data_IF_067831205610
#
_entry.id   IF_067831205610
#
_cell.length_a   1.000
_cell.length_b   1.000
_cell.length_c   1.000
_cell.angle_alpha   90.00
_cell.angle_beta   90.00
_cell.angle_gamma   90.00
#
_symmetry.space_group_name_H-M   'P 1'
#
loop_
_entity.id
_entity.type
_entity.pdbx_description
1 polymer ?
#
# COMPACT_ATOMS: atom_id res chain seq x y z
N UNK A 1 -9.99 -30.96 -2.68
CA UNK A 1 -9.55 -32.35 -1.89
C UNK A 1 -10.28 -32.42 -0.76
N UNK A 2 -9.69 -32.16 0.40
CA UNK A 2 -10.57 -32.29 1.75
C UNK A 2 -12.02 -32.08 1.50
N UNK A 3 -12.80 -30.97 1.13
CA UNK A 3 -14.10 -30.92 1.26
C UNK A 3 -15.09 -32.04 0.07
N UNK A 4 -14.20 -32.23 -1.04
CA UNK A 4 -14.72 -33.55 -2.07
C UNK A 4 -15.34 -34.82 -0.93
N UNK A 5 -13.98 -35.11 0.21
CA UNK A 5 -13.76 -36.41 1.27
C UNK A 5 -15.21 -36.49 1.79
N UNK A 6 -15.33 -35.09 2.31
CA UNK A 6 -16.39 -34.45 3.02
C UNK A 6 -17.84 -34.99 2.86
N UNK A 7 -18.26 -34.42 1.85
CA UNK A 7 -19.16 -34.17 0.71
C UNK A 7 -19.11 -35.61 0.57
N UNK A 8 -18.41 -36.65 -0.26
CA UNK A 8 -18.56 -38.22 -0.10
C UNK A 8 -19.05 -38.90 1.30
N UNK A 9 -18.34 -38.45 2.27
CA UNK A 9 -18.53 -38.90 3.61
C UNK A 9 -20.13 -38.60 4.23
N UNK A 10 -20.55 -37.26 3.75
CA UNK A 10 -21.98 -37.18 3.90
C UNK A 10 -22.75 -37.76 3.03
N UNK A 11 -22.64 -37.71 1.41
CA UNK A 11 -23.32 -38.49 0.14
C UNK A 11 -23.53 -40.31 1.00
N UNK A 12 -22.25 -40.52 1.35
CA UNK A 12 -22.78 -42.32 2.39
C UNK A 12 -23.84 -42.14 3.29
N UNK A 13 -23.49 -41.23 4.32
CA UNK A 13 -24.66 -41.27 5.34
C UNK A 13 -25.64 -41.21 5.08
N UNK A 14 -26.19 -39.98 3.77
CA UNK A 14 -27.46 -39.64 3.50
C UNK A 14 -27.78 -40.75 2.68
N UNK A 15 -27.48 -41.67 2.21
CA UNK A 15 -27.94 -42.57 1.32
C UNK A 15 -27.84 -41.87 -0.06
N UNK A 16 -27.05 -41.28 -0.65
CA UNK A 16 -27.09 -40.40 -1.71
C UNK A 16 -26.03 -40.52 -2.75
N UNK A 17 -25.88 -41.22 -3.89
CA UNK A 17 -25.11 -41.20 -4.76
C UNK A 17 -24.20 -40.18 -5.77
N UNK A 18 -25.30 -38.68 -5.76
CA UNK A 18 -24.64 -37.45 -6.61
C UNK A 18 -23.95 -36.95 -5.60
N UNK A 19 -22.39 -37.20 -5.44
CA UNK A 19 -22.17 -36.13 -4.27
C UNK A 19 -22.20 -34.45 -4.93
N UNK A 20 -23.23 -34.14 -6.15
CA UNK A 20 -22.72 -32.99 -6.60
C UNK A 20 -23.96 -32.58 -5.80
N UNK A 21 -25.21 -33.18 -5.53
CA UNK A 21 -26.34 -32.59 -4.69
C UNK A 21 -25.80 -32.42 -3.43
N UNK A 22 -24.30 -32.70 -2.95
CA UNK A 22 -24.07 -32.20 -1.05
C UNK A 22 -23.43 -31.17 -1.52
N UNK A 23 -24.04 -30.17 -0.60
CA UNK A 23 -23.51 -28.66 -0.49
C UNK A 23 -23.05 -28.61 1.62
N UNK A 24 -21.62 -27.89 1.76
CA UNK A 24 -21.89 -27.54 3.27
C UNK A 24 -22.25 -26.32 3.09
N UNK A 25 -22.85 -25.50 3.83
CA UNK A 25 -23.27 -24.28 3.84
C UNK A 25 -23.98 -23.80 5.56
N UNK A 26 -23.32 -22.41 5.79
CA UNK A 26 -23.25 -22.20 7.53
C UNK A 26 -22.77 -23.16 8.19
N UNK A 27 -21.80 -23.99 7.74
CA UNK A 27 -21.76 -25.45 9.19
C UNK A 27 -22.90 -26.11 8.96
N UNK A 28 -23.14 -26.98 8.32
CA UNK A 28 -24.55 -27.42 7.87
C UNK A 28 -24.34 -28.14 6.74
N UNK A 29 -24.26 -29.42 6.53
CA UNK A 29 -24.72 -30.42 5.17
C UNK A 29 -25.82 -29.99 4.36
N UNK A 30 -26.01 -30.21 3.71
CA UNK A 30 -27.25 -29.85 2.63
C UNK A 30 -27.37 -30.66 1.27
N UNK A 31 -28.66 -31.11 1.21
CA UNK A 31 -28.79 -31.93 -0.28
C UNK A 31 -29.67 -31.19 -0.71
N UNK A 32 -29.18 -30.57 -2.03
CA UNK A 32 -30.02 -29.74 -3.18
C UNK A 32 -30.15 -28.95 -2.48
N UNK A 33 -29.12 -27.68 -1.60
CA UNK A 33 -29.60 -26.63 -0.94
C UNK A 33 -30.48 -26.92 0.46
N UNK A 34 -31.08 -27.97 0.64
CA UNK A 34 -31.54 -28.13 1.29
C UNK A 34 -31.26 -28.66 2.79
N UNK A 35 -31.27 -27.93 4.05
CA UNK A 35 -30.68 -28.39 5.00
C UNK A 35 -30.10 -29.34 5.75
N UNK A 36 -29.58 -30.56 6.00
CA UNK A 36 -29.95 -31.78 6.54
C UNK A 36 -29.84 -31.50 8.23
N UNK A 37 -30.33 -32.76 9.14
CA UNK A 37 -29.68 -33.13 10.62
C UNK A 37 -28.25 -32.76 10.94
N UNK A 38 -27.08 -32.88 9.54
CA UNK A 38 -25.97 -33.35 10.10
C UNK A 38 -25.31 -32.16 9.66
N UNK A 39 -24.94 -31.56 11.23
CA UNK A 39 -24.25 -30.41 11.37
C UNK A 39 -22.50 -30.41 10.65
N UNK A 40 -21.75 -29.52 10.66
CA UNK A 40 -20.30 -29.61 10.33
C UNK A 40 -19.34 -30.51 11.32
N UNK A 41 -19.86 -30.66 13.08
CA UNK A 41 -19.28 -31.15 14.21
C UNK A 41 -19.51 -32.79 13.87
N UNK A 42 -20.87 -33.05 13.20
CA UNK A 42 -21.46 -34.19 13.18
C UNK A 42 -20.63 -35.05 12.33
N UNK A 43 -20.26 -34.47 10.52
CA UNK A 43 -19.57 -34.21 9.56
C UNK A 43 -18.13 -34.95 9.73
N UNK A 44 -17.69 -34.01 10.67
CA UNK A 44 -16.14 -34.04 11.07
C UNK A 44 -16.50 -35.88 11.94
N UNK A 45 -16.58 -35.84 13.07
CA UNK A 45 -17.34 -37.62 13.59
C UNK A 45 -17.69 -38.26 12.37
N UNK A 46 -18.40 -38.41 11.66
CA UNK A 46 -18.46 -39.52 10.68
C UNK A 46 -17.21 -40.09 9.85
N UNK A 47 -16.80 -38.23 9.52
CA UNK A 47 -15.70 -38.84 8.58
C UNK A 47 -14.87 -39.85 9.72
N UNK A 48 -14.19 -39.30 11.02
CA UNK A 48 -12.90 -39.69 11.39
C UNK A 48 -13.46 -41.37 11.93
N UNK A 49 -14.70 -41.68 12.11
CA UNK A 49 -15.62 -42.92 12.31
C UNK A 49 -15.18 -43.74 10.81
N UNK A 50 -15.35 -43.11 10.07
CA UNK A 50 -15.19 -44.12 8.61
C UNK A 50 -13.60 -43.62 7.83
N UNK A 51 -12.61 -43.38 8.91
CA UNK A 51 -11.17 -43.46 8.71
C UNK A 51 -10.95 -42.63 7.71
N UNK A 52 -11.95 -41.25 6.86
CA UNK A 52 -11.64 -40.74 6.04
C UNK A 52 -10.21 -39.62 6.76
N UNK A 53 -9.32 -39.70 5.70
CA UNK A 53 -8.40 -38.99 5.54
C UNK A 53 -8.88 -36.96 5.91
N UNK A 54 -8.57 -36.21 6.76
CA UNK A 54 -8.61 -35.02 7.05
C UNK A 54 -7.56 -33.95 6.85
N UNK A 55 -6.38 -34.87 6.37
CA UNK A 55 -5.21 -33.92 6.13
C UNK A 55 -5.42 -33.61 4.37
N UNK A 56 -5.20 -32.28 4.53
CA UNK A 56 -4.74 -31.87 3.11
C UNK A 56 -3.40 -31.08 2.96
N UNK A 57 -2.69 -31.14 1.31
CA UNK A 57 -1.89 -30.27 0.80
C UNK A 57 -2.48 -29.82 -0.11
N UNK A 58 -2.12 -28.40 -0.17
CA UNK A 58 -2.38 -27.19 -1.10
C UNK A 58 -1.14 -26.73 -1.52
N UNK A 59 -0.93 -26.42 -2.80
CA UNK A 59 0.49 -25.82 -3.58
C UNK A 59 -0.38 -25.04 -4.71
N UNK A 60 0.61 -24.08 -5.04
CA UNK A 60 -0.13 -22.69 -5.88
C UNK A 60 1.73 -22.21 -6.29
N UNK A 61 2.10 -22.14 -7.19
CA UNK A 61 3.09 -21.74 -8.05
C UNK A 61 2.68 -21.19 -9.36
N UNK A 62 2.89 -19.81 -9.34
CA UNK A 62 2.21 -18.66 -10.38
C UNK A 62 2.58 -19.34 -11.61
N UNK A 63 1.54 -19.38 -12.39
CA UNK A 63 1.76 -19.34 -13.77
C UNK A 63 2.52 -18.55 -15.02
N UNK A 64 3.06 -18.84 -16.06
CA UNK A 64 3.65 -18.40 -17.02
C UNK A 64 4.31 -17.18 -16.84
N UNK A 65 5.15 -17.26 -15.54
CA UNK A 65 6.63 -16.45 -15.08
C UNK A 65 7.51 -16.56 -16.03
N UNK A 66 8.10 -16.08 -17.17
CA UNK A 66 9.24 -16.23 -17.90
C UNK A 66 10.06 -14.71 -17.75
N UNK A 67 11.00 -14.49 -16.90
CA UNK A 67 12.00 -13.57 -16.67
C UNK A 67 13.38 -14.19 -17.08
N UNK A 68 14.12 -13.79 -17.75
CA UNK A 68 15.75 -13.62 -18.53
C UNK A 68 16.35 -12.49 -17.68
N UNK A 69 17.41 -12.46 -17.16
CA UNK A 69 17.69 -11.65 -16.57
C UNK A 69 18.96 -10.81 -17.40
N UNK A 70 19.16 -11.48 -18.70
CA UNK A 70 20.70 -11.05 -19.42
C UNK A 70 19.87 -10.33 -20.82
N UNK A 71 18.67 -10.23 -20.68
CA UNK A 71 17.57 -9.55 -22.25
C UNK A 71 16.57 -8.88 -21.88
N UNK A 72 16.53 -8.86 -19.86
CA UNK A 72 15.17 -8.11 -19.67
C UNK A 72 14.22 -8.04 -19.96
N UNK A 73 13.86 -8.70 -20.93
CA UNK A 73 12.12 -9.12 -21.99
C UNK A 73 11.63 -10.27 -21.06
N UNK A 74 10.15 -10.74 -21.42
CA UNK A 74 9.61 -11.48 -20.83
C UNK A 74 8.68 -10.59 -19.49
N UNK A 75 7.52 -11.36 -19.40
CA UNK A 75 6.58 -11.54 -18.16
C UNK A 75 6.79 -12.10 -17.09
N UNK A 76 7.34 -10.68 -16.27
CA UNK A 76 8.48 -11.19 -14.74
C UNK A 76 6.80 -10.82 -13.58
N UNK A 77 6.09 -10.94 -14.31
CA UNK A 77 4.71 -10.57 -13.05
C UNK A 77 3.67 -10.94 -13.55
N UNK A 78 2.82 -11.35 -12.78
CA UNK A 78 1.27 -12.49 -13.30
C UNK A 78 0.15 -10.83 -13.41
N UNK A 79 0.48 -9.51 -12.53
CA UNK A 79 -0.37 -8.59 -12.93
C UNK A 79 0.72 -7.55 -12.60
N UNK A 80 -0.33 -6.43 -12.75
CA UNK A 80 0.15 -5.03 -12.15
C UNK A 80 -0.66 -4.21 -11.20
N UNK A 81 -0.68 -3.75 -10.28
CA UNK A 81 -1.30 -3.00 -9.10
C UNK A 81 -1.31 -1.36 -10.10
N UNK A 82 -2.35 -1.01 -9.71
CA UNK A 82 -2.18 0.69 -10.52
C UNK A 82 -2.54 1.63 -9.78
N UNK A 83 -2.47 2.74 -9.45
CA UNK A 83 -3.50 3.84 -8.61
C UNK A 83 -2.82 5.01 -9.39
N UNK A 84 -3.63 6.15 -8.35
CA UNK A 84 -3.28 7.69 -9.06
C UNK A 84 -4.04 8.21 -7.47
N UNK A 85 -2.78 9.14 -7.26
CA UNK A 85 -3.45 9.90 -5.89
C UNK A 85 -3.11 11.63 -5.97
N UNK A 86 -3.89 12.30 -5.82
CA UNK A 86 -3.61 13.75 -5.41
C UNK A 86 -3.41 14.12 -4.40
N UNK A 87 -2.34 14.58 -3.82
CA UNK A 87 -1.43 15.03 -2.42
C UNK A 87 -1.49 16.69 -2.08
N UNK A 88 -2.61 17.22 -1.51
CA UNK A 88 -2.43 18.40 -1.08
C UNK A 88 -1.76 18.66 0.16
N UNK A 89 -0.61 19.70 0.08
CA UNK A 89 0.10 20.38 1.04
C UNK A 89 0.42 21.49 1.47
N UNK A 90 0.37 22.13 2.30
CA UNK A 90 0.71 23.61 3.05
C UNK A 90 2.06 23.77 3.15
N UNK A 91 2.90 24.62 3.29
CA UNK A 91 4.16 24.91 3.49
C UNK A 91 4.23 26.07 3.83
N UNK A 92 4.67 26.51 5.44
CA UNK A 92 5.01 27.44 6.15
C UNK A 92 6.17 27.85 5.11
N UNK A 93 6.15 29.13 4.50
CA UNK A 93 7.15 29.66 3.76
C UNK A 93 8.27 30.04 4.66
N UNK A 94 8.22 30.71 6.09
CA UNK A 94 9.06 31.56 7.09
C UNK A 94 9.77 30.59 7.40
N UNK A 95 9.48 28.78 7.85
CA UNK A 95 10.01 27.71 8.89
C UNK A 95 10.08 26.93 7.85
N UNK A 96 9.65 26.67 6.27
CA UNK A 96 9.84 25.37 6.12
C UNK A 96 9.32 24.50 6.43
N UNK A 97 8.66 24.01 7.26
CA UNK A 97 8.17 23.58 8.16
C UNK A 97 6.24 23.22 7.14
N UNK A 98 5.81 21.87 6.84
CA UNK A 98 4.21 21.71 6.23
C UNK A 98 3.31 20.90 6.57
N UNK A 99 2.61 20.90 6.40
CA UNK A 99 1.00 19.63 6.94
C UNK A 99 1.04 19.20 5.64
N UNK A 100 0.13 18.42 5.98
CA UNK A 100 -0.59 17.57 4.68
C UNK A 100 -2.41 17.44 4.81
N UNK A 101 -3.05 18.44 3.69
CA UNK A 101 -4.11 18.69 3.85
C UNK A 101 -5.19 17.99 3.67
N UNK A 102 -4.82 16.93 2.61
CA UNK A 102 -5.27 15.92 2.34
C UNK A 102 -4.40 14.87 1.42
N UNK A 103 -4.74 13.73 1.38
CA UNK A 103 -4.59 12.57 0.36
C UNK A 103 -6.00 11.52 -0.40
N UNK A 104 -5.91 11.96 -1.71
CA UNK A 104 -6.88 11.55 -2.16
C UNK A 104 -6.54 10.26 -3.46
N UNK A 105 -6.99 9.24 -2.61
CA UNK A 105 -6.41 7.91 -3.95
C UNK A 105 -7.68 7.42 -4.10
N UNK A 106 -7.19 6.69 -6.00
CA UNK A 106 -7.97 5.87 -6.38
C UNK A 106 -6.89 4.53 -6.71
N UNK A 107 -7.52 3.21 -6.17
CA UNK A 107 -5.90 2.37 -6.57
C UNK A 107 -6.96 1.09 -7.01
N UNK A 108 -6.32 0.19 -7.40
CA UNK A 108 -7.23 -0.57 -8.14
C UNK A 108 -6.09 -2.19 -7.40
N UNK A 109 -6.97 -2.81 -6.28
CA UNK A 109 -6.71 -3.66 -5.45
C UNK A 109 -7.46 -5.01 -6.23
N UNK A 110 -7.93 -5.01 -7.56
CA UNK A 110 -8.75 -6.16 -7.90
C UNK A 110 -10.10 -6.29 -7.09
N UNK A 111 -10.24 -7.28 -6.70
CA UNK A 111 -11.68 -7.73 -5.91
C UNK A 111 -11.11 -7.69 -4.54
N UNK A 112 -11.36 -6.75 -3.54
CA UNK A 112 -11.06 -6.50 -1.92
C UNK A 112 -11.74 -7.85 -1.11
N UNK A 113 -11.10 -8.22 -0.44
CA UNK A 113 -11.01 -9.44 0.17
C UNK A 113 -11.85 -8.94 1.40
N UNK A 114 -11.09 -8.36 2.23
CA UNK A 114 -11.69 -7.61 3.34
C UNK A 114 -11.16 -5.85 3.16
N UNK A 115 -12.44 -5.29 2.28
CA UNK A 115 -12.26 -3.67 2.61
C UNK A 115 -11.19 -3.10 3.44
N UNK A 116 -12.22 -3.01 4.67
CA UNK A 116 -10.88 -2.51 6.21
C UNK A 116 -9.87 -3.30 6.09
N UNK A 117 -9.16 -3.95 5.58
CA UNK A 117 -8.00 -4.78 5.81
C UNK A 117 -7.34 -3.72 4.93
N UNK A 118 -7.71 -4.17 3.67
CA UNK A 118 -7.49 -3.52 2.32
C UNK A 118 -6.90 -1.76 2.21
N UNK A 119 -8.26 -1.40 3.61
CA UNK A 119 -8.04 0.10 3.47
C UNK A 119 -6.85 0.53 4.36
N UNK A 120 -6.99 -0.05 5.71
CA UNK A 120 -5.91 0.04 6.45
C UNK A 120 -4.81 -0.24 6.38
N UNK A 121 -3.97 -1.24 5.07
CA UNK A 121 -2.89 -1.93 4.83
C UNK A 121 -2.84 -0.25 3.46
N UNK A 122 -3.35 0.56 2.95
CA UNK A 122 -3.80 1.56 2.23
C UNK A 122 -3.46 2.83 3.08
N UNK A 123 -4.22 2.97 4.03
CA UNK A 123 -3.42 4.59 4.57
C UNK A 123 -2.57 3.94 5.53
N UNK A 124 -2.08 3.10 5.84
CA UNK A 124 -0.65 2.61 6.79
C UNK A 124 0.48 2.96 5.97
N UNK A 125 0.71 2.68 4.30
CA UNK A 125 1.35 2.44 3.33
C UNK A 125 1.41 4.06 2.94
N UNK A 126 0.58 4.76 2.77
CA UNK A 126 0.70 6.21 2.12
C UNK A 126 1.13 6.81 3.29
N UNK A 127 1.26 6.37 5.10
CA UNK A 127 1.50 7.68 5.77
C UNK A 127 3.28 6.98 5.59
N UNK A 128 3.67 5.75 5.73
CA UNK A 128 4.87 5.29 5.28
C UNK A 128 5.80 5.84 4.10
N UNK A 129 4.93 5.92 3.30
CA UNK A 129 5.06 6.18 2.10
C UNK A 129 5.74 8.08 2.19
N UNK A 130 5.37 8.75 2.75
CA UNK A 130 5.34 10.08 3.20
C UNK A 130 6.59 10.59 4.37
N UNK A 131 6.79 9.45 4.78
CA UNK A 131 7.72 9.62 5.94
C UNK A 131 8.73 9.11 5.22
N UNK A 132 9.17 8.15 4.59
CA UNK A 132 10.21 8.15 3.52
C UNK A 132 10.85 9.12 2.66
N UNK A 133 9.84 10.06 2.15
CA UNK A 133 9.93 10.74 1.31
C UNK A 133 10.39 12.76 2.17
N UNK A 134 9.69 12.46 3.26
CA UNK A 134 9.65 13.93 3.81
C UNK A 134 10.38 13.87 5.49
N UNK A 135 10.50 12.94 5.90
CA UNK A 135 11.41 12.72 7.66
C UNK A 135 12.10 12.22 7.87
N UNK A 136 12.25 10.57 7.39
CA UNK A 136 12.92 9.33 7.69
C UNK A 136 14.24 9.35 6.42
N UNK A 137 15.17 10.60 7.48
CA UNK A 137 16.79 10.07 7.02
C UNK A 137 17.56 9.29 7.76
N UNK A 138 18.30 8.49 7.23
CA UNK A 138 19.56 7.78 6.93
C UNK A 138 20.76 8.41 7.48
N UNK A 139 21.37 8.54 8.00
CA UNK A 139 22.58 9.70 8.49
C UNK A 139 23.77 8.76 9.18
N UNK A 140 24.89 8.80 8.50
CA UNK A 140 26.16 8.34 8.92
C UNK A 140 27.13 9.51 9.31
N UNK A 141 27.72 9.15 10.47
CA UNK A 141 29.40 10.34 10.45
C UNK A 141 30.41 9.97 9.43
N UNK A 142 30.74 11.13 9.67
CA UNK A 142 32.69 11.08 8.82
C UNK A 142 33.37 9.54 8.65
N UNK A 143 32.84 8.51 10.21
CA UNK A 143 33.42 7.26 10.16
C UNK A 143 33.05 6.64 9.69
N UNK A 144 31.50 6.49 9.00
CA UNK A 144 30.83 5.59 8.57
C UNK A 144 29.52 5.02 9.90
N UNK A 145 29.78 5.50 11.00
CA UNK A 145 28.64 5.07 12.06
C UNK A 145 27.25 5.41 11.92
N UNK A 146 26.34 4.75 11.98
CA UNK A 146 24.99 5.49 11.56
C UNK A 146 24.60 5.85 13.25
N UNK A 147 24.41 6.90 12.87
CA UNK A 147 23.81 7.74 13.88
C UNK A 147 22.50 8.25 14.13
N UNK A 148 21.60 8.21 12.54
CA UNK A 148 20.19 7.81 13.25
C UNK A 148 19.94 6.28 13.54
N UNK A 149 20.49 5.96 14.48
CA UNK A 149 19.84 5.01 14.80
C UNK A 149 18.77 4.67 16.36
N UNK A 150 18.19 5.48 16.14
CA UNK A 150 16.95 5.64 17.43
C UNK A 150 15.83 6.03 16.87
N UNK A 151 14.61 5.87 17.55
CA UNK A 151 13.72 7.18 16.99
C UNK A 151 13.54 8.28 17.54
N UNK A 152 14.65 8.75 18.61
CA UNK A 152 14.93 10.36 18.76
C UNK A 152 16.23 10.82 17.27
N UNK A 153 16.68 9.57 16.98
CA UNK A 153 17.62 10.33 16.20
C UNK A 153 16.72 10.08 14.17
N UNK A 154 15.89 9.38 14.40
CA UNK A 154 15.55 8.94 12.69
C UNK A 154 13.95 9.19 13.18
N UNK A 155 12.93 10.00 12.35
CA UNK A 155 11.84 10.68 12.53
C UNK A 155 10.88 9.56 11.43
N UNK A 156 10.44 9.32 12.10
CA UNK A 156 9.10 8.17 11.40
C UNK A 156 7.59 9.08 12.00
N UNK A 157 7.16 9.52 11.08
CA UNK A 157 5.95 9.80 11.02
C UNK A 157 5.10 9.88 12.42
N UNK A 158 4.99 11.16 12.63
CA UNK A 158 4.06 10.54 14.02
C UNK A 158 2.43 11.37 13.72
N UNK A 159 1.87 11.36 14.52
CA UNK A 159 -0.08 11.43 14.18
C UNK A 159 -0.45 13.08 13.86
N UNK A 160 1.22 14.01 13.94
CA UNK A 160 1.21 15.36 13.37
C UNK A 160 1.79 15.10 11.76
N UNK A 161 2.36 14.31 11.58
CA UNK A 161 2.44 14.54 10.30
C UNK A 161 1.80 13.33 9.16
N UNK A 162 0.77 12.78 10.18
CA UNK A 162 -0.50 11.90 9.22
C UNK A 162 -1.13 13.09 8.51
N UNK A 163 -1.65 12.48 6.88
CA UNK A 163 -2.46 14.20 6.54
C UNK A 163 -3.69 14.45 7.63
N UNK A 164 -4.02 15.31 7.26
CA UNK A 164 -5.77 15.67 7.53
C UNK A 164 -6.92 14.82 7.53
N UNK A 165 -6.43 14.58 5.99
CA UNK A 165 -7.83 13.41 5.58
C UNK A 165 -7.46 12.73 4.45
N UNK A 166 -7.64 11.21 4.49
CA UNK A 166 -7.08 10.46 3.82
C UNK A 166 -8.16 10.08 3.43
N UNK A 167 -8.45 9.81 2.07
CA UNK A 167 -9.49 9.29 1.25
C UNK A 167 -9.16 8.34 0.20
N UNK A 168 -9.24 7.10 0.43
CA UNK A 168 -9.31 6.04 -0.24
C UNK A 168 -10.51 5.68 -0.99
N UNK A 169 -10.41 5.48 -2.77
CA UNK A 169 -11.49 4.92 -3.34
C UNK A 169 -11.32 3.82 -4.29
N UNK A 170 -11.72 2.26 -3.50
CA UNK A 170 -10.89 1.35 -4.84
C UNK A 170 -11.22 1.17 -6.62
N UNK A 171 -11.01 1.33 -6.94
CA UNK A 171 -10.89 0.83 -8.57
C UNK A 171 -12.57 -0.38 -9.38
N UNK A 172 -12.90 0.23 -9.44
CA UNK A 172 -14.61 -0.99 -10.23
C UNK A 172 -13.54 -1.01 -11.10
N UNK A 173 -13.50 -2.57 -10.88
CA UNK A 173 -13.43 -3.89 -11.53
C UNK A 173 -14.55 -4.19 -12.36
N UNK A 174 -14.94 -5.19 -13.53
CA UNK A 174 -15.76 -6.29 -13.74
C UNK A 174 -15.07 -7.47 -13.59
N UNK A 175 -15.91 -8.42 -13.09
CA UNK A 175 -15.77 -10.00 -12.96
C UNK A 175 -14.82 -10.55 -14.21
N UNK A 176 -14.45 -9.90 -15.22
CA UNK A 176 -13.79 -11.44 -15.77
C UNK A 176 -12.68 -10.70 -16.25
N UNK A 177 -12.03 -10.32 -15.13
CA UNK A 177 -10.87 -10.00 -15.17
C UNK A 177 -10.25 -11.25 -13.76
N UNK A 178 -10.49 -12.87 -14.34
CA UNK A 178 -9.16 -13.16 -13.34
C UNK A 178 -8.24 -13.07 -13.23
N UNK A 179 -7.85 -11.91 -12.32
CA UNK A 179 -6.58 -11.98 -11.25
C UNK A 179 -6.49 -12.44 -10.22
N UNK A 180 -5.04 -12.64 -9.67
CA UNK A 180 -4.68 -13.26 -8.41
C UNK A 180 -5.74 -14.46 -7.51
N UNK A 181 -5.92 -14.78 -6.53
CA UNK A 181 -6.85 -15.40 -5.75
C UNK A 181 -7.92 -14.83 -5.34
N UNK A 182 -9.04 -15.42 -6.19
CA UNK A 182 -10.64 -15.15 -6.30
C UNK A 182 -10.44 -13.39 -6.50
N UNK A 183 -9.71 -13.12 -7.41
CA UNK A 183 -9.74 -11.90 -8.28
C UNK A 183 -8.85 -10.36 -7.59
N UNK A 184 -8.29 -10.82 -6.65
CA UNK A 184 -7.56 -10.05 -5.91
C UNK A 184 -6.02 -9.54 -6.30
N UNK A 185 -6.22 -7.97 -6.00
CA UNK A 185 -4.46 -7.88 -6.41
C UNK A 185 -3.85 -7.55 -4.88
N UNK A 186 -2.04 -8.05 -4.81
CA UNK A 186 -1.34 -7.79 -3.83
C UNK A 186 -1.32 -5.91 -3.42
N UNK A 187 -1.87 -5.65 -2.23
CA UNK A 187 -1.83 -4.59 -1.85
C UNK A 187 -0.45 -3.69 -0.69
N UNK A 188 0.27 -4.43 -0.21
CA UNK A 188 1.19 -4.58 1.16
C UNK A 188 2.03 -3.07 0.74
N UNK A 189 2.93 -3.52 -0.97
CA UNK A 189 3.52 -2.55 -1.01
C UNK A 189 3.27 -1.55 -2.11
N UNK A 190 2.40 -1.66 -2.92
CA UNK A 190 2.22 -0.52 -4.09
C UNK A 190 1.53 0.79 -3.37
N UNK A 191 0.87 0.67 -1.98
CA UNK A 191 0.77 2.20 -1.49
C UNK A 191 1.55 3.58 -0.97
N UNK A 192 2.82 2.44 -0.82
CA UNK A 192 4.09 3.32 -0.31
C UNK A 192 4.50 3.89 -1.34
N UNK A 193 4.19 3.82 -2.59
CA UNK A 193 4.71 4.58 -3.74
C UNK A 193 3.94 5.91 -4.03
N UNK A 194 2.64 6.07 -3.27
CA UNK A 194 2.15 7.36 -3.06
C UNK A 194 2.87 8.59 -2.32
N UNK A 195 3.38 8.13 -1.18
CA UNK A 195 5.12 8.71 -1.05
C UNK A 195 5.71 9.80 -1.78
N UNK A 196 6.01 9.44 -2.88
CA UNK A 196 6.76 9.59 -4.05
C UNK A 196 6.07 11.19 -4.53
N UNK A 197 4.45 10.95 -4.42
CA UNK A 197 3.43 12.31 -4.88
C UNK A 197 3.48 13.37 -3.10
N UNK A 198 4.33 13.04 -2.05
CA UNK A 198 4.06 14.09 -1.80
C UNK A 198 5.60 14.83 -1.56
N UNK A 199 6.74 14.12 -1.90
CA UNK A 199 7.74 15.10 -1.94
C UNK A 199 7.54 15.62 -3.45
N UNK A 200 6.96 15.84 -4.59
CA UNK A 200 6.64 16.90 -5.87
C UNK A 200 5.47 17.64 -5.07
N UNK A 201 4.80 17.51 -4.39
CA UNK A 201 3.68 18.54 -4.01
C UNK A 201 4.26 19.50 -3.02
N UNK A 202 5.26 19.35 -2.21
CA UNK A 202 6.15 20.35 -1.25
C UNK A 202 7.13 20.98 -2.43
N UNK A 203 7.70 20.03 -3.22
CA UNK A 203 8.37 21.02 -4.45
C UNK A 203 7.63 21.93 -5.18
N UNK A 204 6.62 21.77 -5.53
CA UNK A 204 5.28 22.55 -6.42
C UNK A 204 4.79 23.67 -5.54
N UNK A 205 4.45 23.15 -4.14
CA UNK A 205 4.71 24.40 -3.09
C UNK A 205 5.68 25.06 -3.12
N UNK A 206 6.88 24.87 -3.11
CA UNK A 206 8.30 25.88 -3.39
C UNK A 206 8.10 26.47 -4.41
N UNK A 207 7.94 26.06 -5.44
CA UNK A 207 8.07 26.85 -6.85
C UNK A 207 7.22 27.82 -6.76
N UNK A 208 5.40 27.58 -6.36
CA UNK A 208 4.87 28.31 -6.28
C UNK A 208 5.13 29.65 -5.61
N UNK A 209 5.81 29.21 -4.50
CA UNK A 209 6.42 30.84 -3.93
C UNK A 209 8.16 31.37 -4.72
N UNK A 210 9.47 30.46 -4.85
CA UNK A 210 10.30 30.86 -5.63
C UNK A 210 9.73 30.22 -7.00
N UNK A 211 9.61 30.58 -7.92
CA UNK A 211 9.58 29.73 -9.59
C UNK A 211 10.88 29.64 -9.81
N UNK A 212 12.06 30.17 -9.51
CA UNK A 212 13.00 30.03 -10.25
C UNK A 212 14.21 28.71 -9.23
N UNK A 213 13.83 28.77 -8.06
CA UNK A 213 14.11 27.53 -7.22
C UNK A 213 14.61 26.47 -8.17
N UNK A 214 16.09 26.09 -7.82
CA UNK A 214 16.67 25.44 -8.69
C UNK A 214 17.44 24.12 -7.79
N UNK A 215 16.08 23.57 -6.76
CA UNK A 215 16.29 22.33 -5.99
C UNK A 215 16.84 21.34 -6.30
N UNK A 216 17.74 20.64 -6.03
CA UNK A 216 18.12 19.21 -6.62
C UNK A 216 17.60 18.39 -6.49
N UNK A 217 16.99 17.41 -7.08
CA UNK A 217 16.18 15.83 -6.41
C UNK A 217 17.26 14.88 -5.83
N UNK A 218 16.87 15.25 -4.14
CA UNK A 218 17.34 14.92 -3.12
C UNK A 218 15.75 14.49 -1.97
N UNK A 219 15.20 13.49 -2.23
CA UNK A 219 14.93 12.96 -0.93
C UNK A 219 15.70 12.50 0.80
N UNK A 220 14.97 12.57 1.85
CA UNK A 220 13.92 13.09 2.16
C UNK A 220 13.66 14.62 1.90
N UNK A 221 12.50 15.07 1.89
CA UNK A 221 12.56 17.10 2.13
C UNK A 221 11.74 17.25 3.13
N UNK A 222 13.27 17.39 3.84
CA UNK A 222 12.88 17.61 5.59
C UNK A 222 12.71 19.24 5.80
N UNK A 223 12.30 19.57 6.57
CA UNK A 223 12.03 21.20 6.50
C UNK A 223 13.23 22.20 6.30
N UNK A 224 14.35 21.44 6.93
CA UNK A 224 15.92 22.46 6.24
C UNK A 224 15.49 22.07 4.50
N UNK A 225 15.61 21.41 3.80
CA UNK A 225 15.98 21.06 2.45
C UNK A 225 14.85 22.34 1.60
N UNK A 226 13.83 22.33 2.46
CA UNK A 226 12.03 23.13 1.62
C UNK A 226 12.41 24.25 2.02
N UNK A 227 13.34 25.00 3.29
CA UNK A 227 13.38 26.66 3.34
C UNK A 227 14.58 26.51 2.69
N UNK A 228 15.76 26.07 1.99
CA UNK A 228 16.64 26.14 1.06
C UNK A 228 15.99 26.13 -0.25
N UNK A 229 15.11 25.44 -0.20
CA UNK A 229 14.06 25.18 -1.89
C UNK A 229 13.37 27.10 -1.90
N UNK A 230 13.12 27.19 -0.81
CA UNK A 230 12.21 28.49 -0.79
C UNK A 230 12.84 29.84 -1.07
N UNK A 231 14.35 30.04 -0.14
CA UNK A 231 14.93 30.49 -0.40
C UNK A 231 16.46 30.78 -0.64
N UNK A 232 16.89 29.41 -1.62
CA UNK A 232 17.95 29.37 -1.97
C UNK A 232 19.37 29.06 -0.74
N UNK A 233 20.88 28.94 -0.62
CA UNK A 233 21.52 29.09 0.25
C UNK A 233 21.50 29.86 0.58
N UNK A 234 21.11 30.48 1.89
CA UNK A 234 21.35 31.73 2.83
C UNK A 234 22.70 32.13 2.97
N UNK A 235 23.20 32.00 2.76
CA UNK A 235 24.62 32.47 3.51
C UNK A 235 24.73 33.30 4.86
N UNK A 236 24.80 32.66 5.91
CA UNK A 236 24.50 32.80 7.39
C UNK A 236 25.95 33.79 7.55
N UNK A 237 26.61 33.94 6.89
CA UNK A 237 27.57 34.91 7.41
C UNK A 237 27.24 36.48 7.26
N UNK A 238 27.21 36.97 9.10
CA UNK A 238 26.39 38.11 9.32
C UNK A 238 26.93 39.12 8.50
N UNK A 239 28.34 39.19 8.26
CA UNK A 239 29.28 40.65 7.23
C UNK A 239 28.69 40.12 5.68
N UNK A 240 27.89 39.34 5.22
CA UNK A 240 27.50 39.33 3.98
C UNK A 240 25.74 39.97 3.40
N UNK A 241 25.45 40.38 4.86
CA UNK A 241 23.90 40.85 4.89
C UNK A 241 23.62 41.92 3.89
N UNK A 242 23.70 41.56 2.11
CA UNK A 242 23.00 42.90 1.57
C UNK A 242 22.04 41.34 0.72
N UNK A 243 21.17 41.21 1.35
CA UNK A 243 20.06 40.89 0.48
C UNK A 243 19.78 41.95 -0.80
N UNK A 244 20.51 40.93 -1.98
CA UNK A 244 19.77 41.88 -2.95
C UNK A 244 18.07 41.50 -3.15
N UNK A 245 17.54 42.45 -2.53
CA UNK A 245 16.07 42.74 -3.25
C UNK A 245 16.30 42.91 -4.15
N UNK A 246 16.04 42.56 -5.05
CA UNK A 246 15.73 42.46 -6.69
C UNK A 246 13.90 43.20 -6.51
N UNK A 247 13.91 44.29 -6.46
CA UNK A 247 13.05 45.27 -5.92
C UNK A 247 12.64 46.24 -7.63
N UNK A 248 12.97 45.86 -8.95
CA UNK A 248 13.18 46.65 -10.00
C UNK A 248 12.46 45.99 -11.09
N UNK A 249 11.56 45.50 -11.34
CA UNK A 249 11.02 44.86 -12.41
C UNK A 249 9.38 44.56 -12.40
N UNK A 250 9.08 45.46 -11.10
CA UNK A 250 7.23 45.55 -11.20
C UNK A 250 6.99 46.95 -11.36
N UNK A 251 7.85 47.65 -12.33
CA UNK A 251 7.13 49.11 -12.51
C UNK A 251 7.93 49.31 -14.04
N UNK A 252 7.14 48.25 -14.91
CA UNK A 252 6.72 49.27 -16.15
C UNK A 252 5.48 48.11 -16.93
#
# INVERSE_FOLDING_TARGET
>A
YNLERLKEAAAKELNETNINVITIENEIVCHNHDPTAITWENLLSIALENRVDLSAHGYYATPNLIFDPNVERNTAFAYHAYGTAIIVVTVDCLRGNYEFDGVYVVHDYGKPWNPVIDLGQTEGGIVQGIGWMTSEEVIYDEKGRLTSNALSTYKVPDIYAVPKEIKVKFLERTEEEKLGLMGSKAIGEPPLMYGIGAYFAIRNAIKAFNPVSDMPYKAPMTPERVLFGLYGKIDLDPKKKKIETSTSQLLE
#
